data_IF_039768712011
#
_entry.id   IF_039768712011
#
_cell.length_a   1.000
_cell.length_b   1.000
_cell.length_c   1.000
_cell.angle_alpha   90.00
_cell.angle_beta   90.00
_cell.angle_gamma   90.00
#
_symmetry.space_group_name_H-M   'P 1'
#
loop_
_entity.id
_entity.type
_entity.pdbx_description
1 polymer ?
#
# COMPACT_ATOMS: atom_id res chain seq x y z
N UNK A 1 -7.89 21.08 -22.10
CA UNK A 1 -7.09 20.50 -23.75
C UNK A 1 -7.94 20.98 -25.43
N UNK A 2 -7.71 21.95 -26.10
CA UNK A 2 -7.99 22.25 -27.18
C UNK A 2 -8.03 21.28 -28.30
N UNK A 3 -6.95 20.40 -28.27
CA UNK A 3 -7.46 19.28 -29.52
C UNK A 3 -6.11 18.26 -29.34
N UNK A 4 -6.40 17.20 -29.90
CA UNK A 4 -4.72 15.70 -29.67
C UNK A 4 -3.73 16.58 -30.83
N UNK A 5 -2.67 16.56 -30.38
CA UNK A 5 -0.99 16.69 -31.14
C UNK A 5 -0.38 15.62 -31.15
N UNK A 6 0.26 15.29 -31.61
CA UNK A 6 1.98 14.55 -31.81
C UNK A 6 2.36 15.47 -30.90
N UNK A 7 3.01 16.57 -30.82
CA UNK A 7 3.77 17.31 -29.88
C UNK A 7 2.76 17.30 -28.19
N UNK A 8 1.75 17.48 -28.25
CA UNK A 8 1.45 17.65 -26.97
C UNK A 8 1.34 16.30 -26.01
N UNK A 9 1.06 14.93 -26.87
CA UNK A 9 0.78 13.39 -26.73
C UNK A 9 2.45 12.87 -26.05
N UNK A 10 3.33 13.54 -26.76
CA UNK A 10 4.92 13.07 -26.24
C UNK A 10 4.85 13.90 -25.04
N UNK A 11 4.49 15.64 -24.42
CA UNK A 11 4.66 15.82 -23.52
C UNK A 11 4.14 15.45 -22.50
N UNK A 12 2.47 14.70 -22.81
CA UNK A 12 1.81 14.19 -21.76
C UNK A 12 3.04 12.53 -21.21
N UNK A 13 3.23 12.32 -22.05
CA UNK A 13 4.00 10.55 -22.38
C UNK A 13 5.83 10.81 -21.52
N UNK A 14 6.07 12.08 -21.17
CA UNK A 14 7.11 12.54 -20.53
C UNK A 14 6.89 12.75 -19.28
N UNK A 15 5.90 13.61 -18.84
CA UNK A 15 5.55 14.07 -17.66
C UNK A 15 4.73 12.91 -16.94
N UNK A 16 3.78 11.97 -17.28
CA UNK A 16 3.17 11.03 -17.25
C UNK A 16 4.49 9.81 -17.03
N UNK A 17 5.37 9.76 -17.06
CA UNK A 17 6.39 8.87 -17.39
C UNK A 17 7.42 9.30 -15.91
N UNK A 18 7.57 10.37 -15.85
CA UNK A 18 7.89 11.07 -14.55
C UNK A 18 7.04 10.67 -13.27
N UNK A 19 5.83 10.58 -13.20
CA UNK A 19 5.21 10.61 -12.04
C UNK A 19 5.27 9.15 -11.57
N UNK A 20 5.29 8.27 -12.89
CA UNK A 20 5.38 6.38 -12.55
C UNK A 20 6.85 5.90 -12.01
N UNK A 21 7.80 6.84 -13.05
CA UNK A 21 9.36 6.44 -12.56
C UNK A 21 9.33 6.71 -11.16
N UNK A 22 8.73 7.65 -10.49
CA UNK A 22 8.70 8.38 -8.94
C UNK A 22 8.16 7.44 -8.02
N UNK A 23 6.84 7.04 -8.83
CA UNK A 23 6.25 5.93 -8.25
C UNK A 23 6.65 4.62 -8.07
N UNK A 24 7.33 4.31 -9.43
CA UNK A 24 8.15 2.86 -8.96
C UNK A 24 9.29 2.66 -7.80
N UNK A 25 10.10 4.08 -7.74
CA UNK A 25 10.99 4.23 -6.74
C UNK A 25 10.47 4.14 -4.98
N UNK A 26 9.43 4.63 -5.28
CA UNK A 26 9.20 4.48 -3.48
C UNK A 26 8.09 2.74 -3.44
N UNK A 27 7.88 2.53 -4.62
CA UNK A 27 7.10 0.77 -4.37
C UNK A 27 8.51 0.04 -4.48
N UNK A 28 9.89 -0.01 -5.12
CA UNK A 28 10.93 -0.86 -4.95
C UNK A 28 11.25 -0.31 -3.53
N UNK A 29 11.11 1.15 -2.70
CA UNK A 29 11.88 1.27 -1.08
C UNK A 29 10.92 0.60 -0.52
N UNK A 30 9.34 0.59 -0.52
CA UNK A 30 8.73 0.02 0.52
C UNK A 30 8.94 -1.39 0.35
N UNK A 31 9.17 -1.95 -0.85
CA UNK A 31 9.61 -3.66 -1.30
C UNK A 31 10.97 -4.02 -0.38
N UNK A 32 11.61 -3.08 -0.16
CA UNK A 32 12.63 -3.53 1.00
C UNK A 32 11.94 -3.46 2.14
N UNK A 33 10.93 -2.52 2.68
CA UNK A 33 10.70 -2.45 3.86
C UNK A 33 10.04 -4.05 4.16
N UNK A 34 8.96 -3.98 3.24
CA UNK A 34 8.13 -5.72 3.45
C UNK A 34 9.03 -7.02 3.47
N UNK A 35 9.56 -7.27 2.58
CA UNK A 35 10.53 -8.12 2.66
C UNK A 35 11.92 -8.31 2.85
N UNK A 36 12.32 -7.15 3.53
CA UNK A 36 13.98 -7.35 4.02
C UNK A 36 13.83 -6.60 5.70
N UNK A 37 12.80 -6.15 6.02
CA UNK A 37 12.65 -5.35 7.05
C UNK A 37 13.12 -4.17 7.47
N UNK A 38 13.79 -3.69 6.15
CA UNK A 38 14.77 -2.33 6.43
C UNK A 38 13.70 -1.05 6.55
N UNK A 39 14.57 -0.12 6.92
CA UNK A 39 13.92 1.39 7.14
C UNK A 39 13.63 1.56 6.09
N UNK A 40 12.11 1.67 6.10
CA UNK A 40 11.87 3.17 4.32
C UNK A 40 12.86 4.61 4.26
N UNK A 41 13.15 4.05 3.50
CA UNK A 41 14.22 5.60 3.36
C UNK A 41 13.47 6.81 2.19
N UNK A 42 12.34 6.65 1.58
CA UNK A 42 11.50 7.86 0.73
C UNK A 42 10.36 7.27 2.25
N UNK A 43 10.04 8.82 2.62
CA UNK A 43 9.14 8.65 3.67
C UNK A 43 7.93 9.71 2.82
N UNK A 44 6.67 8.99 3.47
CA UNK A 44 5.70 8.52 2.50
C UNK A 44 5.07 10.90 2.03
N UNK A 45 5.19 11.58 2.48
CA UNK A 45 4.97 12.95 2.63
C UNK A 45 5.94 13.70 1.36
N UNK A 46 7.04 12.67 0.89
CA UNK A 46 8.03 13.01 -0.07
C UNK A 46 7.41 13.05 -1.29
N UNK A 47 6.39 12.07 -1.56
CA UNK A 47 5.22 11.50 -2.73
C UNK A 47 3.98 12.76 -2.49
N UNK A 48 4.69 13.47 -3.31
CA UNK A 48 3.99 14.84 -3.66
C UNK A 48 3.06 15.13 -5.41
N UNK A 49 3.95 14.49 -6.07
CA UNK A 49 3.50 14.08 -7.68
C UNK A 49 1.92 13.69 -7.65
N UNK A 50 1.14 14.25 -9.17
CA UNK A 50 0.05 14.24 -9.18
C UNK A 50 -0.23 12.47 -8.73
N UNK A 51 -1.47 11.64 -8.94
CA UNK A 51 -1.70 10.56 -9.30
C UNK A 51 -1.20 10.28 -10.55
N UNK A 52 -1.11 9.06 -10.71
CA UNK A 52 -0.56 8.14 -12.51
C UNK A 52 -2.44 8.25 -13.58
N UNK A 53 -2.41 8.75 -14.15
CA UNK A 53 -3.66 8.28 -15.04
C UNK A 53 -3.43 6.79 -15.28
N UNK A 54 -4.88 6.37 -15.27
CA UNK A 54 -5.72 5.20 -15.53
C UNK A 54 -4.31 4.65 -16.78
N UNK A 55 -4.19 3.10 -16.40
CA UNK A 55 -3.00 2.48 -17.93
C UNK A 55 -3.49 2.63 -19.28
N UNK A 56 -4.75 2.23 -19.47
CA UNK A 56 -5.26 2.57 -20.82
C UNK A 56 -4.87 4.15 -21.49
N UNK A 57 -4.95 5.07 -20.56
CA UNK A 57 -4.16 6.58 -20.71
C UNK A 57 -2.43 6.40 -21.24
N UNK A 58 -1.69 5.62 -20.56
CA UNK A 58 -0.54 5.76 -20.60
C UNK A 58 0.16 4.77 -21.96
N UNK A 59 -1.11 3.67 -21.98
CA UNK A 59 -0.76 2.73 -23.19
C UNK A 59 -1.09 2.94 -24.75
N UNK A 60 -2.04 4.21 -24.46
CA UNK A 60 -2.38 4.54 -25.74
C UNK A 60 -1.80 4.61 -26.89
N UNK A 61 -1.98 4.21 -27.90
CA UNK A 61 -1.01 3.88 -29.26
C UNK A 61 -0.96 4.87 -30.10
N UNK A 62 -2.11 6.41 -30.22
CA UNK A 62 -2.38 7.50 -30.82
C UNK A 62 -2.28 8.50 -29.90
N UNK A 63 -2.00 9.78 -30.45
CA UNK A 63 -2.51 11.42 -29.34
C UNK A 63 -4.07 11.16 -29.52
N UNK A 64 -4.62 10.58 -30.47
CA UNK A 64 -5.64 10.94 -30.32
C UNK A 64 -6.80 9.67 -29.56
N UNK A 65 -6.13 8.66 -29.27
CA UNK A 65 -6.78 7.87 -27.90
C UNK A 65 -6.57 8.34 -26.82
N UNK A 66 -5.19 8.87 -26.28
CA UNK A 66 -4.61 9.31 -25.35
C UNK A 66 -5.70 10.54 -24.83
N UNK A 67 -6.13 11.11 -25.85
CA UNK A 67 -6.83 12.44 -25.77
C UNK A 67 -8.52 11.90 -25.35
N UNK A 68 -8.77 10.96 -26.11
CA UNK A 68 -10.33 10.48 -25.74
C UNK A 68 -10.22 10.08 -23.99
N UNK A 69 -9.08 8.82 -23.91
CA UNK A 69 -9.74 8.58 -22.63
C UNK A 69 -8.88 9.34 -21.55
N UNK A 70 -8.01 10.74 -21.74
CA UNK A 70 -7.77 11.47 -20.70
C UNK A 70 -8.95 12.15 -20.53
N UNK A 71 -10.11 12.60 -21.71
CA UNK A 71 -11.29 13.06 -21.17
C UNK A 71 -12.01 12.77 -20.63
N UNK A 72 -12.30 11.03 -20.58
CA UNK A 72 -12.85 10.36 -18.96
C UNK A 72 -12.09 10.42 -17.65
N UNK A 73 -10.90 10.73 -17.97
CA UNK A 73 -10.18 10.83 -16.30
C UNK A 73 -9.99 12.14 -15.92
N UNK A 74 -10.73 13.27 -16.84
CA UNK A 74 -10.90 14.71 -16.17
C UNK A 74 -11.92 15.19 -15.79
N UNK A 75 -13.14 14.17 -15.73
CA UNK A 75 -14.28 14.26 -15.20
C UNK A 75 -14.41 13.78 -13.63
N UNK A 76 -12.60 13.04 -13.47
CA UNK A 76 -12.78 12.56 -11.64
C UNK A 76 -12.27 13.65 -10.95
N UNK A 77 -12.63 12.89 -9.53
CA UNK A 77 -12.12 14.12 -8.62
C UNK A 77 -10.56 14.47 -8.20
N UNK A 78 -9.84 13.18 -8.86
CA UNK A 78 -8.43 13.31 -8.99
C UNK A 78 -7.33 14.26 -9.71
N UNK A 79 -8.52 14.51 -10.83
CA UNK A 79 -8.09 15.06 -12.23
C UNK A 79 -8.34 16.54 -11.46
N UNK A 80 -9.36 17.01 -11.18
CA UNK A 80 -9.75 17.96 -11.09
C UNK A 80 -9.23 18.74 -9.96
N UNK A 81 -8.71 18.26 -8.89
CA UNK A 81 -8.48 18.70 -7.48
C UNK A 81 -6.82 18.27 -7.64
N UNK A 82 -6.36 17.89 -8.13
CA UNK A 82 -4.82 17.44 -8.50
C UNK A 82 -4.23 16.73 -7.42
N UNK A 83 -4.69 15.57 -6.96
CA UNK A 83 -4.86 14.87 -5.66
C UNK A 83 -3.40 13.92 -5.92
N UNK A 84 -2.35 14.23 -4.77
CA UNK A 84 -1.60 12.83 -4.30
C UNK A 84 -1.86 11.68 -3.96
N UNK A 85 -0.96 10.94 -4.01
CA UNK A 85 -1.49 9.44 -3.24
C UNK A 85 -1.45 10.36 -1.29
N UNK A 86 -0.33 10.92 -0.99
CA UNK A 86 -0.39 11.83 0.65
C UNK A 86 -1.82 11.87 0.66
N UNK A 87 -2.69 12.84 -0.16
CA UNK A 87 -3.89 13.19 0.05
C UNK A 87 -4.95 12.48 0.10
N UNK A 88 -4.84 11.17 -0.74
CA UNK A 88 -5.62 10.58 -0.95
C UNK A 88 -5.87 9.58 0.57
N UNK A 89 -4.25 9.21 1.29
CA UNK A 89 -3.80 8.36 2.21
C UNK A 89 -4.32 8.83 3.43
N UNK A 90 -4.42 10.57 3.95
CA UNK A 90 -5.01 11.31 4.81
C UNK A 90 -6.59 10.94 4.81
N UNK A 91 -7.58 11.07 3.23
CA UNK A 91 -8.28 10.60 3.52
C UNK A 91 -9.02 9.62 4.15
N UNK A 92 -8.71 8.74 2.97
CA UNK A 92 -9.36 7.04 3.69
C UNK A 92 -8.61 6.93 4.87
N UNK A 93 -7.62 7.39 6.08
CA UNK A 93 -7.20 7.10 7.15
C UNK A 93 -7.38 7.71 8.43
N UNK A 94 -8.08 8.70 7.95
CA UNK A 94 -9.13 9.88 8.52
C UNK A 94 -10.53 9.37 9.43
N UNK A 95 -11.35 8.36 7.92
CA UNK A 95 -12.70 9.25 8.36
C UNK A 95 -13.30 7.82 7.68
N UNK A 96 -14.36 6.85 7.97
CA UNK A 96 -14.83 5.77 7.36
C UNK A 96 -15.59 6.50 6.10
N UNK A 97 -15.63 6.08 4.86
CA UNK A 97 -15.88 6.70 3.85
C UNK A 97 -17.14 5.82 3.42
N UNK A 98 -18.32 7.24 2.89
CA UNK A 98 -19.70 6.68 3.01
C UNK A 98 -19.32 6.19 0.83
N UNK A 99 -20.55 5.00 0.66
CA UNK A 99 -20.27 4.35 -0.09
C UNK A 99 -20.32 5.21 -1.76
N UNK A 100 -20.74 6.55 -1.75
CA UNK A 100 -20.51 7.41 -3.24
C UNK A 100 -19.10 7.78 -2.84
N UNK A 101 -18.08 7.80 -2.13
CA UNK A 101 -16.72 8.03 -1.87
C UNK A 101 -16.73 7.16 -2.01
N UNK A 102 -16.48 5.47 -1.65
CA UNK A 102 -15.57 4.31 -1.98
C UNK A 102 -16.12 4.12 -3.75
N UNK A 103 -17.62 4.58 -4.79
CA UNK A 103 -17.60 4.65 -5.67
C UNK A 103 -16.59 5.58 -6.75
N UNK A 104 -16.23 6.79 -6.08
CA UNK A 104 -15.71 7.62 -6.76
C UNK A 104 -14.01 7.04 -6.55
N UNK A 105 -13.59 6.78 -5.38
CA UNK A 105 -12.00 6.11 -5.16
C UNK A 105 -11.61 5.14 -5.64
N UNK A 106 -12.78 4.06 -6.06
CA UNK A 106 -12.72 3.17 -7.02
C UNK A 106 -12.06 3.51 -8.51
N UNK A 107 -12.37 4.19 -8.70
CA UNK A 107 -11.97 4.73 -10.09
C UNK A 107 -10.54 5.34 -10.02
N UNK A 108 -9.62 5.60 -8.96
CA UNK A 108 -7.91 5.69 -9.19
C UNK A 108 -7.26 4.85 -9.72
N UNK A 109 -7.81 3.66 -10.25
CA UNK A 109 -6.74 2.94 -10.55
C UNK A 109 -6.02 1.91 -9.74
N UNK A 110 -5.68 0.79 -10.38
CA UNK A 110 -4.66 -0.24 -9.60
C UNK A 110 -3.52 0.12 -9.31
N UNK A 111 -2.78 0.59 -10.07
CA UNK A 111 -1.86 1.05 -9.60
C UNK A 111 -1.94 1.97 -8.74
N UNK A 112 -2.66 2.85 -8.66
CA UNK A 112 -2.69 4.26 -7.30
C UNK A 112 -3.10 3.37 -6.27
N UNK A 113 -3.99 2.45 -6.46
CA UNK A 113 -4.50 1.26 -5.45
C UNK A 113 -3.25 0.77 -4.83
N UNK A 114 -2.15 -0.12 -5.16
CA UNK A 114 -1.27 -0.38 -5.33
C UNK A 114 -0.68 0.40 -3.82
N UNK A 115 -0.51 1.54 -4.43
CA UNK A 115 0.37 2.26 -4.23
C UNK A 115 -0.31 2.90 -2.93
N UNK A 116 -1.34 2.95 -3.04
CA UNK A 116 -1.80 2.91 -1.44
C UNK A 116 -1.84 2.19 -0.29
N UNK A 117 -1.93 0.83 -0.82
CA UNK A 117 -1.85 -0.06 0.09
C UNK A 117 0.05 -0.13 0.35
N UNK A 118 0.93 0.15 -0.39
CA UNK A 118 2.17 -0.37 -0.30
C UNK A 118 2.28 1.38 0.82
N UNK A 119 1.74 2.46 0.91
CA UNK A 119 2.15 3.46 1.78
C UNK A 119 1.37 2.84 3.18
N UNK A 120 1.05 2.57 3.36
CA UNK A 120 0.11 1.95 4.13
C UNK A 120 1.35 0.63 5.32
N UNK A 121 1.82 0.16 4.51
CA UNK A 121 2.96 -0.78 4.62
C UNK A 121 4.48 0.47 5.12
N UNK A 122 4.60 1.07 4.33
CA UNK A 122 5.37 2.62 5.30
C UNK A 122 4.97 2.65 6.09
N UNK A 123 3.83 3.28 6.72
CA UNK A 123 3.31 3.56 8.22
C UNK A 123 3.32 2.79 8.99
N UNK A 124 3.27 1.94 8.51
CA UNK A 124 2.89 0.84 9.73
C UNK A 124 4.66 0.42 10.31
N UNK A 125 5.15 0.35 9.40
CA UNK A 125 6.75 0.27 10.12
C UNK A 125 7.46 1.31 10.88
N UNK A 126 6.99 2.38 10.13
CA UNK A 126 6.88 3.78 11.15
C UNK A 126 6.68 3.48 12.68
N UNK A 127 5.52 2.88 12.79
CA UNK A 127 4.63 3.03 13.87
C UNK A 127 5.46 2.07 14.53
N UNK A 128 5.22 0.84 14.41
CA UNK A 128 5.98 -0.52 14.99
C UNK A 128 7.09 0.35 15.46
N UNK A 129 8.07 0.73 14.95
CA UNK A 129 9.66 1.01 15.48
C UNK A 129 9.68 2.42 15.94
N UNK A 130 8.31 3.21 16.58
CA UNK A 130 8.15 4.22 17.28
C UNK A 130 8.13 3.97 19.03
N UNK A 131 9.63 4.17 19.16
CA UNK A 131 9.50 4.03 20.90
C UNK A 131 9.12 5.20 22.05
N UNK A 132 9.51 6.49 21.53
CA UNK A 132 8.75 7.26 22.41
C UNK A 132 7.69 7.85 22.40
N UNK A 133 6.32 7.42 21.55
CA UNK A 133 4.94 7.69 21.26
C UNK A 133 4.34 6.06 21.03
N UNK A 134 3.07 6.13 22.68
CA UNK A 134 1.89 5.73 21.85
C UNK A 134 2.11 5.69 20.91
N UNK A 135 1.39 5.10 19.62
CA UNK A 135 1.22 5.33 18.34
C UNK A 135 -0.37 4.64 18.59
N UNK A 136 -1.45 5.80 17.73
CA UNK A 136 -2.85 5.00 17.50
C UNK A 136 -3.01 4.05 16.05
N UNK A 137 -2.99 3.09 16.31
CA UNK A 137 -3.10 2.24 14.65
C UNK A 137 -4.65 2.27 14.38
N UNK A 138 -5.41 3.29 14.64
CA UNK A 138 -6.79 3.36 14.81
C UNK A 138 -6.73 3.79 12.62
N UNK A 139 -6.29 4.96 12.55
CA UNK A 139 -6.20 5.90 11.67
C UNK A 139 -5.80 4.41 10.33
N UNK A 140 -4.56 3.71 10.76
CA UNK A 140 -4.39 2.36 9.82
C UNK A 140 -5.50 1.38 9.65
N UNK A 141 -6.10 1.15 10.79
CA UNK A 141 -7.39 0.48 10.37
C UNK A 141 -8.39 1.14 9.25
N UNK A 142 -8.43 2.06 9.69
CA UNK A 142 -9.85 3.17 9.01
C UNK A 142 -8.95 2.69 7.60
N UNK A 143 -7.94 3.17 7.08
CA UNK A 143 -7.58 3.14 6.06
C UNK A 143 -7.24 1.84 5.15
N UNK A 144 -7.58 0.57 5.88
CA UNK A 144 -6.88 -0.47 5.44
C UNK A 144 -8.41 -0.91 5.22
N UNK A 145 -9.76 -0.83 6.46
CA UNK A 145 -10.87 -0.97 5.76
C UNK A 145 -11.23 -0.01 4.73
N UNK A 146 -11.04 0.79 4.62
CA UNK A 146 -11.48 1.72 3.61
C UNK A 146 -10.93 1.31 2.11
N UNK A 147 -9.51 0.88 1.85
CA UNK A 147 -8.83 0.60 0.83
C UNK A 147 -9.49 -0.61 0.59
N UNK A 148 -9.82 -1.77 1.32
CA UNK A 148 -10.46 -3.47 1.00
C UNK A 148 -11.72 -2.91 0.68
N UNK A 149 -12.93 -1.75 1.29
CA UNK A 149 -13.72 -1.33 0.32
C UNK A 149 -13.81 -0.64 -0.95
N UNK A 150 -12.40 -0.18 -1.29
CA UNK A 150 -12.67 0.44 -2.89
C UNK A 150 -11.97 -0.33 -3.82
N UNK A 151 -10.95 -1.37 -3.49
CA UNK A 151 -10.20 -2.05 -4.12
C UNK A 151 -11.41 -3.60 -4.76
N UNK A 152 -12.55 -3.55 -4.04
CA UNK A 152 -13.54 -4.84 -3.99
C UNK A 152 -14.73 -4.02 -5.11
N UNK A 153 -14.93 -2.52 -5.04
CA UNK A 153 -15.50 -1.99 -5.76
C UNK A 153 -14.97 -1.46 -7.37
N UNK A 154 -13.71 -1.38 -6.91
CA UNK A 154 -12.82 -1.25 -8.65
C UNK A 154 -13.09 -1.99 -10.16
N UNK A 155 -13.26 -1.67 -11.38
CA UNK A 155 -13.56 -2.40 -12.19
C UNK A 155 -11.78 -2.76 -12.86
N UNK A 156 -11.65 -3.69 -12.80
CA UNK A 156 -9.78 -3.81 -13.50
C UNK A 156 -10.13 -3.91 -14.81
N UNK A 157 -8.59 -3.01 -14.82
CA UNK A 157 -8.58 -1.69 -16.37
C UNK A 157 -8.38 -3.28 -17.33
N UNK A 158 -7.41 -4.29 -16.93
CA UNK A 158 -7.35 -5.47 -17.88
C UNK A 158 -8.07 -6.36 -18.04
N UNK A 159 -9.70 -5.91 -17.54
CA UNK A 159 -10.62 -7.65 -17.59
C UNK A 159 -10.80 -7.48 -18.93
N UNK A 160 -10.97 -6.70 -20.07
CA UNK A 160 -10.97 -7.30 -21.60
C UNK A 160 -9.90 -7.38 -22.39
N UNK A 161 -8.56 -7.23 -21.57
CA UNK A 161 -7.38 -7.74 -22.41
C UNK A 161 -6.61 -9.11 -22.40
N UNK A 162 -6.88 -9.72 -23.69
CA UNK A 162 -6.17 -11.37 -23.98
C UNK A 162 -5.34 -11.59 -23.31
N UNK A 163 -5.41 -12.80 -22.74
CA UNK A 163 -4.02 -13.63 -22.34
C UNK A 163 -3.32 -14.38 -23.49
N UNK A 164 -2.91 -13.60 -24.11
CA UNK A 164 -1.99 -13.52 -25.59
C UNK A 164 -0.72 -12.70 -25.54
N UNK A 165 0.43 -13.61 -26.11
CA UNK A 165 2.02 -13.42 -25.79
C UNK A 165 2.51 -11.82 -26.27
N UNK A 166 1.79 -11.41 -27.22
CA UNK A 166 1.25 -9.87 -27.40
C UNK A 166 0.62 -8.55 -27.07
N UNK A 167 -0.32 -9.10 -25.99
CA UNK A 167 -1.43 -8.48 -25.18
C UNK A 167 -0.94 -8.54 -23.86
N UNK A 168 -0.58 -9.62 -23.12
CA UNK A 168 0.15 -9.50 -21.65
C UNK A 168 1.08 -8.52 -21.15
N UNK A 169 1.99 -7.30 -21.78
CA UNK A 169 2.21 -6.27 -21.40
C UNK A 169 1.08 -4.99 -21.28
N UNK A 170 -0.15 -5.52 -21.62
CA UNK A 170 -0.97 -4.08 -21.16
C UNK A 170 -2.15 -4.86 -20.21
N UNK A 171 -1.75 -5.77 -19.47
CA UNK A 171 -2.09 -6.19 -18.38
C UNK A 171 -1.30 -5.79 -17.05
N UNK A 172 -2.30 -5.42 -15.87
CA UNK A 172 -1.94 -4.86 -14.44
C UNK A 172 -0.53 -5.44 -13.86
N UNK A 173 -0.93 -6.35 -14.13
CA UNK A 173 0.62 -7.25 -13.65
C UNK A 173 0.54 -7.93 -12.32
N UNK A 174 2.39 -7.44 -11.97
CA UNK A 174 2.02 -7.35 -10.06
C UNK A 174 1.35 -6.97 -9.58
N UNK A 175 0.64 -5.84 -10.26
CA UNK A 175 -0.24 -4.79 -9.12
C UNK A 175 -1.89 -5.61 -8.68
N UNK A 176 -2.05 -6.53 -9.66
CA UNK A 176 -2.92 -7.52 -9.17
C UNK A 176 -3.01 -8.27 -7.85
N UNK A 177 -2.01 -8.62 -7.59
CA UNK A 177 -1.58 -9.04 -6.35
C UNK A 177 -1.66 -7.98 -5.23
N UNK A 178 -2.39 -7.05 -5.32
CA UNK A 178 -2.52 -5.86 -4.17
C UNK A 178 -3.45 -6.17 -2.91
N UNK A 179 -4.48 -7.11 -3.04
CA UNK A 179 -4.89 -8.04 -1.77
C UNK A 179 -4.43 -8.38 -0.64
N UNK A 180 -2.93 -9.20 -1.08
CA UNK A 180 -1.99 -9.90 -0.95
C UNK A 180 -1.66 -9.13 0.16
N UNK A 181 -1.16 -7.65 -0.34
CA UNK A 181 -0.41 -6.67 0.28
C UNK A 181 -1.22 -6.50 1.32
N UNK A 182 -2.45 -6.61 0.97
CA UNK A 182 -3.59 -5.62 2.02
C UNK A 182 -3.96 -6.64 3.77
N UNK A 183 -3.80 -7.87 2.96
CA UNK A 183 -4.26 -9.08 4.06
C UNK A 183 -2.92 -8.92 4.97
N UNK A 184 -1.55 -8.75 4.63
CA UNK A 184 -0.31 -8.57 4.93
C UNK A 184 -0.27 -7.79 6.00
N UNK A 185 -0.79 -6.10 5.17
CA UNK A 185 -0.18 -5.50 6.32
C UNK A 185 -1.27 -4.95 7.42
N UNK A 186 -2.89 -5.25 7.43
CA UNK A 186 -3.65 -6.22 7.99
C UNK A 186 -3.27 -7.09 9.18
N UNK A 187 -2.47 -8.16 9.20
CA UNK A 187 -1.81 -8.89 10.07
C UNK A 187 -0.46 -8.42 10.55
N UNK A 188 0.07 -7.47 10.04
CA UNK A 188 1.20 -6.70 10.95
C UNK A 188 0.84 -5.95 11.77
N UNK A 189 -0.32 -5.35 11.40
CA UNK A 189 -0.95 -4.22 12.19
C UNK A 189 -1.73 -4.64 14.07
N UNK A 190 -2.75 -6.08 13.45
CA UNK A 190 -3.41 -6.38 14.51
C UNK A 190 -2.07 -7.22 15.39
N UNK A 191 -0.64 -8.13 14.78
CA UNK A 191 -0.05 -8.06 15.29
C UNK A 191 0.86 -7.16 16.58
N UNK A 192 0.72 -5.86 15.90
CA UNK A 192 1.92 -4.83 17.20
C UNK A 192 0.48 -4.65 18.20
N UNK A 193 -0.43 -4.85 18.22
CA UNK A 193 -1.98 -4.46 19.09
C UNK A 193 -1.94 -5.89 19.93
N UNK A 194 -1.64 -6.64 19.57
CA UNK A 194 -1.30 -7.84 20.04
C UNK A 194 -0.17 -7.87 21.10
N UNK A 195 0.77 -7.28 20.68
CA UNK A 195 2.03 -7.17 21.51
C UNK A 195 1.85 -5.93 22.54
N UNK A 196 1.52 -4.93 21.91
CA UNK A 196 1.29 -3.69 23.21
C UNK A 196 0.04 -4.34 24.77
N UNK A 197 -0.70 -5.06 24.22
CA UNK A 197 -2.17 -5.61 25.20
C UNK A 197 -0.85 -7.06 26.26
N UNK A 198 0.20 -7.40 26.05
CA UNK A 198 0.61 -8.49 26.48
C UNK A 198 1.94 -7.11 27.52
N UNK A 199 2.60 -6.86 27.13
CA UNK A 199 3.19 -6.02 27.91
C UNK A 199 2.08 -5.41 28.92
N UNK A 200 1.01 -5.31 28.93
CA UNK A 200 0.28 -4.53 30.35
C UNK A 200 -0.41 -5.22 30.98
N UNK A 201 -0.73 -5.96 30.47
CA UNK A 201 -1.20 -7.50 31.74
C UNK A 201 0.13 -8.05 32.67
N UNK A 202 1.90 -7.43 32.23
CA UNK A 202 2.66 -8.20 32.84
C UNK A 202 3.02 -7.25 34.21
N UNK A 203 2.50 -6.08 34.05
CA UNK A 203 2.84 -5.18 35.34
C UNK A 203 1.51 -5.07 36.09
N UNK A 204 0.69 -6.13 36.06
CA UNK A 204 -0.33 -6.17 37.23
C UNK A 204 -0.55 -7.12 38.17
N UNK A 205 0.75 -8.57 38.43
CA UNK A 205 1.18 -9.01 38.47
C UNK A 205 2.12 -9.08 39.87
N UNK A 206 2.26 -8.70 40.96
CA UNK A 206 2.82 -8.38 41.82
C UNK A 206 3.79 -9.27 42.47
N UNK A 207 4.26 -10.36 41.31
CA UNK A 207 5.43 -11.24 41.96
C UNK A 207 6.84 -10.33 41.64
N UNK A 208 7.85 -11.54 42.33
CA UNK A 208 9.13 -10.82 42.40
C UNK A 208 9.86 -9.74 41.09
N UNK A 209 9.80 -8.58 40.86
CA UNK A 209 10.48 -7.61 40.29
C UNK A 209 12.07 -8.11 39.36
N UNK A 210 12.71 -9.01 40.32
CA UNK A 210 13.68 -9.50 39.37
C UNK A 210 14.11 -10.72 38.37
N UNK A 211 13.53 -11.96 38.52
CA UNK A 211 13.07 -12.59 38.23
C UNK A 211 12.66 -13.29 36.58
N UNK A 212 11.40 -12.57 36.62
CA UNK A 212 10.82 -12.57 35.19
C UNK A 212 11.52 -11.72 34.26
N UNK A 213 11.86 -11.01 34.88
CA UNK A 213 12.94 -9.48 33.97
C UNK A 213 13.94 -9.96 32.63
N UNK A 214 14.53 -10.82 34.21
CA UNK A 214 15.60 -11.63 33.19
C UNK A 214 15.33 -12.31 31.89
N UNK A 215 13.83 -13.88 32.30
CA UNK A 215 13.54 -15.07 32.16
C UNK A 215 12.59 -14.00 30.72
N UNK A 216 11.91 -12.90 30.58
CA UNK A 216 11.39 -12.32 29.64
C UNK A 216 12.40 -11.28 29.07
N UNK A 217 12.87 -10.67 28.98
CA UNK A 217 13.97 -9.83 28.75
C UNK A 217 15.04 -10.59 27.55
N UNK A 218 15.62 -11.67 28.44
CA UNK A 218 16.33 -12.68 28.01
C UNK A 218 15.75 -13.41 26.81
N UNK A 219 14.36 -13.39 26.58
CA UNK A 219 13.55 -14.08 25.70
C UNK A 219 13.03 -13.11 24.47
N UNK A 220 13.06 -12.14 24.84
CA UNK A 220 11.95 -11.01 23.79
C UNK A 220 13.44 -10.06 22.85
N UNK A 221 14.01 -9.34 24.01
CA UNK A 221 14.65 -8.65 23.31
C UNK A 221 16.59 -9.79 22.72
N UNK A 222 16.76 -10.55 22.97
CA UNK A 222 17.73 -11.26 22.44
C UNK A 222 16.62 -12.37 20.85
N UNK A 223 15.93 -12.28 20.83
CA UNK A 223 14.89 -12.77 19.52
C UNK A 223 15.01 -11.27 18.68
N UNK A 224 14.87 -9.96 19.10
CA UNK A 224 14.92 -9.03 17.61
C UNK A 224 16.40 -7.90 17.73
N UNK A 225 17.18 -8.26 18.83
CA UNK A 225 18.33 -7.87 18.37
C UNK A 225 19.29 -8.20 17.79
N UNK A 226 19.30 -9.81 17.41
CA UNK A 226 20.27 -10.68 16.25
C UNK A 226 19.45 -10.39 15.14
N UNK A 227 18.29 -9.72 14.99
CA UNK A 227 17.21 -9.69 14.06
C UNK A 227 17.84 -8.53 12.40
N UNK A 228 18.25 -7.69 13.03
CA UNK A 228 18.81 -6.84 11.82
C UNK A 228 19.73 -6.91 11.15
N UNK A 229 20.88 -8.23 10.82
CA UNK A 229 21.34 -8.83 10.02
C UNK A 229 20.40 -10.18 9.23
N UNK A 230 19.72 -10.49 9.33
CA UNK A 230 18.93 -11.19 8.58
C UNK A 230 18.17 -11.03 7.40
N UNK A 231 18.75 -10.74 5.93
CA UNK A 231 18.21 -10.67 4.67
C UNK A 231 17.30 -12.37 4.15
N UNK A 232 17.42 -13.01 4.95
CA UNK A 232 16.51 -14.04 4.47
C UNK A 232 15.05 -14.31 5.15
N UNK A 233 13.81 -14.35 3.73
CA UNK A 233 13.32 -14.66 3.79
C UNK A 233 11.76 -15.47 4.75
N UNK A 234 12.74 -15.82 6.43
CA UNK A 234 11.73 -16.70 6.85
C UNK A 234 10.88 -16.28 7.47
N UNK A 235 10.98 -14.34 7.88
CA UNK A 235 9.74 -14.30 8.36
C UNK A 235 8.79 -14.06 7.48
N UNK A 236 8.36 -13.48 6.28
CA UNK A 236 7.77 -13.85 5.52
C UNK A 236 7.50 -15.02 4.95
N UNK A 237 8.13 -16.09 5.02
CA UNK A 237 7.95 -17.44 4.80
C UNK A 237 6.63 -17.82 6.34
N UNK A 238 7.20 -17.77 7.31
CA UNK A 238 6.23 -17.58 8.55
C UNK A 238 4.28 -17.11 8.39
N UNK A 239 4.63 -15.90 8.06
CA UNK A 239 3.56 -14.95 8.06
C UNK A 239 2.64 -15.87 6.10
N UNK A 240 3.12 -16.51 5.28
CA UNK A 240 2.82 -17.40 4.24
C UNK A 240 1.84 -18.73 5.43
N UNK A 241 2.99 -19.22 5.93
CA UNK A 241 2.44 -20.10 6.60
C UNK A 241 1.08 -20.24 7.70
N UNK A 242 0.57 -19.14 8.15
CA UNK A 242 -0.45 -18.46 9.04
C UNK A 242 -1.74 -18.36 8.26
N UNK A 243 -1.30 -17.68 7.27
CA UNK A 243 -2.36 -17.54 6.06
C UNK A 243 -2.69 -18.56 5.79
N UNK A 244 -1.68 -19.31 5.56
CA UNK A 244 -2.15 -21.11 4.90
C UNK A 244 -3.27 -21.82 6.01
N UNK A 245 -2.62 -21.20 7.51
CA UNK A 245 -3.20 -22.08 8.43
C UNK A 245 -4.89 -21.55 8.39
N UNK A 246 -5.17 -20.04 8.66
CA UNK A 246 -5.82 -19.38 8.07
C UNK A 246 -7.09 -19.87 7.46
N UNK A 247 -6.58 -19.86 6.09
CA UNK A 247 -7.47 -20.21 5.04
C UNK A 247 -8.06 -21.73 4.94
N UNK A 248 -7.05 -22.50 5.67
CA UNK A 248 -7.18 -23.98 6.06
C UNK A 248 -8.61 -24.13 6.90
N UNK A 249 -8.71 -23.27 7.70
CA UNK A 249 -9.55 -23.39 9.00
C UNK A 249 -10.88 -22.98 8.30
N UNK A 250 -11.39 -22.44 6.79
CA UNK A 250 -12.62 -22.03 6.67
C UNK A 250 -12.93 -23.17 5.63
N UNK A 251 -13.32 -24.61 6.06
CA UNK A 251 -14.19 -25.59 5.65
C UNK A 251 -15.24 -25.92 6.32
#
# INVERSE_FOLDING_TARGET
>A
MDTPSETWWQQFAVEEGLIRTMTYVFLFDVALTIFHNSPPRMVVSELKMEMACPEACFQAESAEECFRLLKEWETTTFWKKRLSITSVLKTICQTELTSSAVDEYSRMGSLNLFTAVQTLHSLTFHLRNSIIFESTLLPLKTGLENWRRIWNQREAEDKYVPDTPDQIWKKVGFVSYSPEFWHLARIIVERIEGDSHDDEEGEADGSSYEDKKVAAAGRSQVRDRERYDHTDMTDVNGLIMEYRRLSLGAV
#
